data_IF_366376619357
#
_entry.id   IF_366376619357
#
_cell.length_a   1.000
_cell.length_b   1.000
_cell.length_c   1.000
_cell.angle_alpha   90.00
_cell.angle_beta   90.00
_cell.angle_gamma   90.00
#
_symmetry.space_group_name_H-M   'P 1'
#
loop_
_entity.id
_entity.type
_entity.pdbx_description
1 polymer ?
#
# COMPACT_ATOMS: atom_id res chain seq x y z
N UNK A 1 -4.49 -0.30 -17.20
CA UNK A 1 -2.76 0.10 -16.97
C UNK A 1 -2.48 0.59 -15.40
N UNK A 2 -2.29 -0.38 -14.97
CA UNK A 2 -2.15 -0.24 -13.03
C UNK A 2 -1.07 0.58 -12.46
N UNK A 3 -1.42 0.88 -11.31
CA UNK A 3 -1.12 2.00 -10.70
C UNK A 3 -0.13 1.17 -9.42
N UNK A 4 0.94 1.58 -9.47
CA UNK A 4 2.25 1.06 -8.38
C UNK A 4 1.72 1.54 -7.09
N UNK A 5 1.28 1.18 -6.13
CA UNK A 5 1.21 1.57 -4.70
C UNK A 5 2.27 0.58 -3.80
N UNK A 6 2.46 1.64 -2.72
CA UNK A 6 3.23 0.85 -1.65
C UNK A 6 2.32 1.25 -0.22
N UNK A 7 2.05 -0.32 0.53
CA UNK A 7 1.51 -0.16 1.95
C UNK A 7 2.56 0.15 2.59
N UNK A 8 1.96 1.23 4.20
CA UNK A 8 3.38 1.11 5.49
C UNK A 8 2.10 0.78 6.17
N UNK A 9 2.70 0.33 6.99
CA UNK A 9 1.92 -0.77 8.45
C UNK A 9 2.45 -0.33 9.49
N UNK A 10 2.76 0.42 10.70
CA UNK A 10 3.76 0.93 11.95
C UNK A 10 3.30 -0.69 12.43
N UNK A 11 4.95 -0.82 12.44
CA UNK A 11 5.59 -1.99 13.34
C UNK A 11 6.16 -1.14 14.75
N UNK A 12 6.86 -2.06 15.38
CA UNK A 12 7.48 -1.52 16.83
C UNK A 12 8.57 -0.50 16.42
N UNK A 13 9.02 0.01 17.64
CA UNK A 13 10.44 1.14 17.15
C UNK A 13 10.01 1.83 15.75
N UNK A 14 8.97 2.31 15.66
CA UNK A 14 9.06 3.57 14.38
C UNK A 14 9.65 3.02 13.45
N UNK A 15 9.24 1.95 13.12
CA UNK A 15 9.47 1.24 11.68
C UNK A 15 7.90 1.09 11.36
N UNK A 16 8.05 0.89 9.62
CA UNK A 16 6.88 -0.13 9.09
C UNK A 16 7.47 -0.64 8.41
N UNK A 17 6.19 -2.13 8.35
CA UNK A 17 6.22 -2.79 7.33
C UNK A 17 5.80 -2.44 5.97
N UNK A 18 6.63 -2.59 5.02
CA UNK A 18 5.91 -1.70 3.41
C UNK A 18 5.89 -3.26 2.90
N UNK A 19 4.95 -3.15 1.48
CA UNK A 19 4.50 -3.84 1.00
C UNK A 19 3.78 -3.50 -0.37
N UNK A 20 4.11 -4.30 -1.49
CA UNK A 20 3.95 -3.47 -2.57
C UNK A 20 2.49 -3.85 -3.21
N UNK A 21 1.71 -3.24 -3.85
CA UNK A 21 0.56 -3.70 -4.04
C UNK A 21 -0.39 -2.84 -5.62
N UNK A 22 -0.49 -3.89 -6.45
CA UNK A 22 -1.16 -3.71 -8.12
C UNK A 22 -2.00 -3.00 -8.00
N UNK A 23 -2.48 -1.86 -8.58
CA UNK A 23 -4.35 -1.32 -8.47
C UNK A 23 -4.37 -1.24 -10.13
N UNK A 24 -5.82 -1.98 -9.66
CA UNK A 24 -6.33 -1.07 -11.11
C UNK A 24 -7.37 -0.08 -10.97
N UNK A 25 -6.97 1.25 -10.39
CA UNK A 25 -8.08 2.04 -10.05
C UNK A 25 -7.57 3.09 -9.31
N UNK A 26 -8.69 4.21 -9.13
CA UNK A 26 -7.87 5.75 -8.33
C UNK A 26 -7.74 5.04 -6.58
N UNK A 27 -7.28 6.18 -6.14
CA UNK A 27 -7.42 5.83 -5.03
C UNK A 27 -8.55 6.03 -4.07
N UNK A 28 -9.67 6.79 -4.20
CA UNK A 28 -11.01 6.94 -3.84
C UNK A 28 -11.13 5.84 -3.36
N UNK A 29 -11.08 4.22 -4.40
CA UNK A 29 -11.53 3.14 -4.31
C UNK A 29 -10.88 2.33 -3.43
N UNK A 30 -9.35 2.50 -3.00
CA UNK A 30 -8.75 1.95 -2.27
C UNK A 30 -8.71 2.09 -0.37
N UNK A 31 -8.76 3.28 -0.10
CA UNK A 31 -8.99 3.49 1.47
C UNK A 31 -10.30 3.12 1.92
N UNK A 32 -11.42 2.78 1.24
CA UNK A 32 -12.46 2.12 2.09
C UNK A 32 -12.24 0.75 2.19
N UNK A 33 -11.69 -0.19 0.83
CA UNK A 33 -11.14 -1.16 0.41
C UNK A 33 -10.04 -2.05 2.06
N UNK A 34 -9.05 -0.82 2.08
CA UNK A 34 -7.74 -0.99 2.96
C UNK A 34 -8.55 -0.68 4.65
N UNK A 35 -9.52 0.26 4.62
CA UNK A 35 -10.27 0.10 5.83
C UNK A 35 -11.45 -1.03 6.41
N UNK A 36 -12.11 -2.03 5.40
CA UNK A 36 -12.41 -3.22 5.61
C UNK A 36 -11.23 -4.45 5.93
N UNK A 37 -10.92 -4.03 6.01
CA UNK A 37 -9.53 -5.44 6.10
C UNK A 37 -8.61 -4.99 7.14
N UNK A 38 -8.52 -6.05 8.01
CA UNK A 38 -7.29 -6.31 9.03
C UNK A 38 -6.28 -6.05 8.46
N UNK A 39 -5.29 -5.13 9.31
CA UNK A 39 -3.52 -5.17 8.67
C UNK A 39 -2.93 -5.85 8.52
N UNK A 40 -3.35 -6.96 9.84
CA UNK A 40 -2.52 -7.89 10.19
C UNK A 40 -2.88 -8.80 8.96
N UNK A 41 -3.81 -9.42 8.27
CA UNK A 41 -4.39 -10.28 7.31
C UNK A 41 -3.83 -9.51 5.79
N UNK A 42 -3.69 -7.94 6.00
CA UNK A 42 -2.95 -7.33 4.72
C UNK A 42 -1.00 -7.80 4.81
N UNK A 43 -0.41 -7.44 6.37
CA UNK A 43 0.97 -8.20 6.49
C UNK A 43 0.87 -9.55 5.99
N UNK A 44 0.07 -10.12 6.32
CA UNK A 44 0.77 -11.81 6.18
C UNK A 44 0.57 -12.10 5.02
N UNK A 45 -0.46 -11.14 4.02
CA UNK A 45 -0.47 -11.52 2.79
C UNK A 45 0.75 -11.36 2.12
N UNK A 46 1.43 -10.30 2.49
CA UNK A 46 2.27 -9.61 1.54
C UNK A 46 2.27 -9.02 0.48
N UNK A 47 3.04 -8.98 -0.81
CA UNK A 47 2.75 -8.20 -2.29
C UNK A 47 1.53 -8.79 -2.77
N UNK A 48 0.55 -7.55 -2.78
CA UNK A 48 -0.68 -7.63 -2.92
C UNK A 48 -0.95 -7.20 -4.85
N UNK A 49 -1.89 -8.17 -5.63
CA UNK A 49 -1.90 -7.70 -7.00
C UNK A 49 -3.35 -7.04 -6.71
N UNK A 50 -4.11 -7.09 -5.45
CA UNK A 50 -5.36 -6.35 -5.81
C UNK A 50 -5.76 -5.63 -4.45
N UNK A 51 -6.85 -5.06 -4.01
CA UNK A 51 -7.14 -5.49 -2.92
C UNK A 51 -8.48 -4.35 -2.84
N UNK A 52 -10.02 -4.94 -3.12
CA UNK A 52 -10.94 -4.61 -3.27
C UNK A 52 -11.92 -5.03 -1.87
N UNK A 53 -13.13 -3.97 -1.41
CA UNK A 53 -14.18 -4.78 -0.30
C UNK A 53 -14.53 -5.92 -0.37
N UNK A 54 -15.10 -6.15 -1.64
CA UNK A 54 -15.85 -7.53 -1.50
C UNK A 54 -14.81 -8.76 -1.54
N UNK A 55 -13.71 -8.86 -2.32
CA UNK A 55 -12.94 -9.86 -2.35
C UNK A 55 -11.28 -9.75 -1.53
N UNK A 56 -11.27 -8.62 -0.71
CA UNK A 56 -10.17 -8.59 -0.22
C UNK A 56 -8.83 -8.88 -0.94
N UNK A 57 -7.36 -8.95 0.10
CA UNK A 57 -6.38 -9.67 -0.72
C UNK A 57 -6.17 -9.95 -1.24
N UNK A 58 -6.20 -9.59 -2.68
CA UNK A 58 -5.44 -11.04 -3.44
C UNK A 58 -4.05 -10.86 -3.73
N UNK A 59 -3.60 -11.80 -3.36
CA UNK A 59 -1.90 -11.72 -3.20
C UNK A 59 -1.34 -11.87 -4.66
N UNK A 60 0.06 -11.84 -4.77
CA UNK A 60 0.64 -12.14 -6.00
C UNK A 60 0.75 -13.64 -5.96
N UNK A 61 1.35 -13.99 -7.49
CA UNK A 61 1.28 -15.41 -7.28
C UNK A 61 3.18 -15.93 -6.65
N UNK A 62 3.83 -15.21 -6.53
CA UNK A 62 4.90 -15.05 -5.85
C UNK A 62 5.09 -13.68 -4.49
N UNK A 63 3.97 -14.25 -3.91
CA UNK A 63 4.26 -12.43 -2.98
C UNK A 63 6.06 -12.13 -2.11
N UNK A 64 6.14 -11.83 -2.50
CA UNK A 64 7.51 -10.59 -1.16
C UNK A 64 7.04 -10.73 0.54
N UNK A 65 7.54 -11.20 1.12
CA UNK A 65 7.90 -10.69 2.23
C UNK A 65 7.51 -9.00 2.47
N UNK A 66 6.87 -8.69 4.05
CA UNK A 66 7.16 -7.10 3.63
C UNK A 66 8.59 -6.72 4.42
N UNK A 67 8.84 -5.79 3.75
CA UNK A 67 10.63 -5.11 3.70
C UNK A 67 10.08 -4.27 5.25
N UNK A 68 10.96 -4.35 6.06
CA UNK A 68 11.18 -3.42 7.47
C UNK A 68 11.93 -1.81 6.85
N UNK A 69 11.38 -0.77 6.71
CA UNK A 69 12.05 0.52 6.81
C UNK A 69 11.49 1.38 7.74
N UNK A 70 12.19 2.43 7.61
CA UNK A 70 12.14 3.71 8.84
C UNK A 70 11.48 4.91 8.94
N UNK A 71 11.16 5.10 7.23
CA UNK A 71 10.56 6.07 6.82
C UNK A 71 9.24 5.39 6.03
N UNK A 72 8.01 6.38 6.03
CA UNK A 72 7.35 6.21 5.32
C UNK A 72 7.01 6.94 3.81
N UNK A 73 8.68 7.40 3.36
CA UNK A 73 8.63 8.42 1.77
C UNK A 73 8.01 6.73 0.87
N UNK A 74 7.81 7.73 0.13
CA UNK A 74 7.06 6.43 -1.44
C UNK A 74 8.30 6.24 -2.14
N UNK A 75 8.65 5.25 -2.22
CA UNK A 75 10.09 4.88 -3.48
C UNK A 75 9.18 5.28 -4.67
N UNK A 76 10.43 5.18 -4.96
CA UNK A 76 10.57 5.99 -6.50
C UNK A 76 9.92 5.38 -7.94
N UNK A 77 9.35 4.15 -7.60
CA UNK A 77 8.66 3.49 -8.52
C UNK A 77 7.54 3.23 -8.30
N UNK A 78 7.04 3.79 -7.14
CA UNK A 78 5.45 3.72 -6.85
C UNK A 78 4.79 5.61 -6.98
N UNK A 79 3.79 5.52 -7.17
CA UNK A 79 2.83 6.38 -8.20
C UNK A 79 2.19 6.71 -6.77
N UNK A 80 1.77 6.49 -5.91
CA UNK A 80 1.13 6.21 -4.61
C UNK A 80 1.74 5.21 -3.03
N UNK A 81 1.48 5.89 -2.05
CA UNK A 81 1.21 5.24 -0.87
C UNK A 81 0.04 5.09 0.02
N UNK A 82 0.00 4.10 0.67
CA UNK A 82 -1.20 4.49 2.11
C UNK A 82 -0.30 4.11 2.98
N UNK A 83 -0.41 5.05 3.74
CA UNK A 83 -0.21 4.74 5.56
C UNK A 83 -0.91 4.40 6.27
N UNK A 84 -0.92 3.04 7.36
CA UNK A 84 -2.40 3.45 8.31
C UNK A 84 -1.71 4.10 9.79
N UNK A 85 -2.30 4.68 10.00
CA UNK A 85 -2.48 5.84 11.27
C UNK A 85 -3.48 5.46 12.27
N UNK A 86 -3.37 6.10 13.42
CA UNK A 86 -4.29 6.19 14.48
C UNK A 86 -5.73 6.36 14.04
N UNK A 87 -5.89 6.99 12.89
CA UNK A 87 -7.48 7.64 12.07
C UNK A 87 -7.44 6.96 10.96
N UNK A 88 -6.82 5.93 10.99
CA UNK A 88 -7.09 4.93 9.80
C UNK A 88 -6.05 5.64 8.67
N UNK A 89 -6.23 4.48 7.29
CA UNK A 89 -5.45 4.68 6.03
C UNK A 89 -5.89 5.87 6.07
N UNK A 90 -3.94 6.82 5.51
CA UNK A 90 -4.20 7.92 4.69
C UNK A 90 -2.97 7.47 3.35
N UNK A 91 -3.45 8.28 2.35
CA UNK A 91 -3.34 8.53 0.50
C UNK A 91 -1.73 9.37 0.89
N UNK A 92 -0.71 9.29 0.53
CA UNK A 92 0.24 10.05 -0.07
C UNK A 92 -0.01 9.86 -2.03
N UNK A 93 0.54 10.60 -2.98
CA UNK A 93 0.85 10.75 -3.81
C UNK A 93 2.38 11.39 -3.97
N UNK A 94 3.12 10.22 -5.26
CA UNK A 94 4.65 10.72 -5.66
C UNK A 94 4.57 11.93 -6.32
N UNK A 95 4.60 13.39 -5.61
CA UNK A 95 4.66 14.65 -6.43
C UNK A 95 5.61 14.96 -7.16
N UNK A 96 7.02 13.65 -7.79
CA UNK A 96 7.93 14.24 -8.38
C UNK A 96 7.95 13.61 -9.54
N UNK A 97 6.53 12.97 -10.32
CA UNK A 97 6.31 12.69 -11.33
C UNK A 97 5.87 14.25 -12.24
N UNK A 98 5.59 15.24 -11.87
CA UNK A 98 5.83 16.62 -13.03
C UNK A 98 6.86 16.89 -13.70
N UNK A 99 7.61 16.53 -14.32
CA UNK A 99 8.20 16.76 -15.28
C UNK A 99 8.24 15.67 -16.44
N UNK A 100 6.70 15.33 -17.41
CA UNK A 100 6.65 15.50 -18.91
C UNK A 100 6.79 16.35 -19.44
N UNK A 101 7.66 16.69 -20.37
CA UNK A 101 7.53 18.10 -21.37
C UNK A 101 6.84 18.91 -21.60
#
# INVERSE_FOLDING_TARGET
>A
MGTRAALFIPVENNHYARIYCHLDGYPSNMLPALAEHDARDILAAGDLRAITVEDGPERLDNPRQPDIVTTTELPSWADHGYILTPAGWEHRANRHQSHFA
#
